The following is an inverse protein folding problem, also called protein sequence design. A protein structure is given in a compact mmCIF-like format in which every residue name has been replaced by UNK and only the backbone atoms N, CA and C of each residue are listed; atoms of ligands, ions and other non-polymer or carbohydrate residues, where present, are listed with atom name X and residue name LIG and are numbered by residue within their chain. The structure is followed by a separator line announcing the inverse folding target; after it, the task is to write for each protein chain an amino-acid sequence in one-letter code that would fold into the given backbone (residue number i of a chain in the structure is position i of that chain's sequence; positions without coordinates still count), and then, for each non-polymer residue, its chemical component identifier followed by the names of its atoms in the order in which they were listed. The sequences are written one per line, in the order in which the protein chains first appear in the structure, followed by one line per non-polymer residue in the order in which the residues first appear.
data_IF_934514800531
#
_entry.id   IF_934514800531
#
_cell.length_a   1.000
_cell.length_b   1.000
_cell.length_c   1.000
_cell.angle_alpha   90.00
_cell.angle_beta   90.00
_cell.angle_gamma   90.00
#
_symmetry.space_group_name_H-M   'P 1'
#
loop_
_entity.id
_entity.type
_entity.pdbx_description
1 polymer ?
#
# COMPACT_ATOMS: atom_id res chain seq x y z
N UNK A 1 4.47 6.83 -0.67
CA UNK A 1 5.36 4.85 0.01
C UNK A 1 6.48 5.09 -1.19
N UNK A 2 7.56 4.26 -0.63
CA UNK A 2 8.09 4.11 -1.94
C UNK A 2 7.46 2.39 -2.64
N UNK A 3 7.64 2.57 -3.72
CA UNK A 3 7.52 1.21 -4.19
C UNK A 3 8.12 -0.13 -4.25
N UNK A 4 9.76 0.45 -3.82
CA UNK A 4 10.28 -0.88 -3.09
C UNK A 4 10.15 -0.90 -1.84
N UNK A 5 9.13 -0.65 -0.95
CA UNK A 5 8.72 -1.29 0.46
C UNK A 5 7.30 -1.96 0.05
N UNK A 6 6.48 -2.06 -0.91
CA UNK A 6 5.03 -2.47 -1.05
C UNK A 6 5.41 -4.09 -1.60
N UNK A 7 4.89 -5.30 -0.77
CA UNK A 7 4.95 -6.53 -1.35
C UNK A 7 3.71 -7.02 -1.88
N UNK A 8 3.56 -7.47 -2.70
CA UNK A 8 2.21 -8.79 -2.73
C UNK A 8 1.71 -9.02 -1.82
N UNK A 9 0.59 -8.82 -1.36
CA UNK A 9 0.20 -9.52 -0.24
C UNK A 9 -0.29 -8.23 1.21
N UNK A 10 0.16 -7.20 0.69
CA UNK A 10 0.36 -5.86 1.75
C UNK A 10 -1.11 -5.26 1.47
N UNK A 11 -1.52 -5.12 2.85
CA UNK A 11 -3.03 -4.16 3.25
C UNK A 11 -2.05 -2.61 2.58
N UNK A 12 -2.60 -1.58 1.82
CA UNK A 12 -2.52 -0.60 1.63
C UNK A 12 -3.97 0.31 1.61
N UNK A 13 -3.93 1.52 1.66
CA UNK A 13 -4.63 2.81 1.70
C UNK A 13 -4.60 3.35 0.89
N UNK A 14 -5.81 3.48 -0.03
CA UNK A 14 -6.06 4.65 -1.36
C UNK A 14 -6.85 5.40 -1.06
N UNK A 15 -7.21 6.31 -2.09
CA UNK A 15 -8.81 7.16 -2.29
C UNK A 15 -10.01 6.63 -1.74
N UNK A 16 -10.20 5.33 -2.35
CA UNK A 16 -10.92 4.65 -2.99
C UNK A 16 -11.44 3.34 -1.56
N UNK A 17 -10.12 3.72 -1.02
CA UNK A 17 -10.22 2.63 0.46
C UNK A 17 -9.53 1.88 1.06
N UNK A 18 -9.34 0.67 1.90
CA UNK A 18 -8.21 -0.33 1.79
C UNK A 18 -8.46 -1.60 0.84
N UNK A 19 -6.86 -1.79 0.69
CA UNK A 19 -7.16 -2.72 -0.35
C UNK A 19 -6.06 -3.24 -0.12
N UNK A 20 -5.86 -5.22 -0.77
CA UNK A 20 -4.59 -5.96 -0.75
C UNK A 20 -3.91 -5.79 -1.90
N UNK A 21 -2.66 -5.55 -1.87
CA UNK A 21 -2.19 -5.64 -3.19
C UNK A 21 -1.83 -6.89 -3.76
N UNK A 22 -2.46 -7.15 -5.02
CA UNK A 22 -2.02 -8.55 -5.67
C UNK A 22 -0.84 -8.37 -6.86
N UNK A 23 -0.53 -7.49 -7.39
CA UNK A 23 0.84 -7.02 -8.18
C UNK A 23 0.83 -5.77 -8.01
N UNK A 24 2.43 -6.10 -8.33
CA UNK A 24 3.09 -4.62 -8.23
C UNK A 24 4.05 -4.49 -9.55
N UNK A 25 3.83 -3.18 -9.59
CA UNK A 25 4.60 -2.88 -11.54
C UNK A 25 5.51 -1.41 -11.09
N UNK A 26 6.65 -2.25 -10.77
CA UNK A 26 8.03 -1.24 -10.47
C UNK A 26 8.50 -0.36 -11.61
N UNK A 27 7.95 -0.61 -12.85
CA UNK A 27 8.49 -0.48 -14.40
C UNK A 27 7.85 1.23 -14.41
N UNK A 28 6.24 0.86 -13.35
CA UNK A 28 5.21 2.33 -14.44
C UNK A 28 5.00 3.03 -12.86
N UNK A 29 5.02 2.62 -11.50
CA UNK A 29 5.29 3.11 -10.33
C UNK A 29 3.66 2.58 -9.94
N UNK A 30 2.87 1.47 -10.24
CA UNK A 30 1.34 1.57 -9.78
C UNK A 30 1.35 -0.18 -9.05
N UNK A 31 0.38 -0.32 -8.64
CA UNK A 31 -0.12 -1.60 -7.75
C UNK A 31 -1.14 -1.40 -8.21
N UNK A 32 -1.71 -2.77 -8.43
CA UNK A 32 -2.84 -3.75 -8.50
C UNK A 32 -3.52 -3.75 -7.10
N UNK A 33 -4.27 -3.46 -6.81
CA UNK A 33 -5.05 -3.75 -5.46
C UNK A 33 -6.27 -4.33 -5.38
N UNK A 34 -7.09 -5.22 -4.72
CA UNK A 34 -8.59 -5.39 -4.43
C UNK A 34 -9.15 -4.60 -3.09
N UNK A 35 -9.97 -3.97 -3.57
CA UNK A 35 -10.71 -3.67 -2.22
C UNK A 35 -11.64 -4.43 -1.14
N UNK A 36 -11.26 -4.44 0.04
CA UNK A 36 -11.81 -5.41 0.77
C UNK A 36 -13.13 -5.76 1.33
N UNK A 37 -13.85 -4.58 0.65
CA UNK A 37 -15.57 -4.54 0.85
C UNK A 37 -16.48 -4.68 -0.62
N UNK A 38 -15.79 -4.20 -1.73
CA UNK A 38 -16.44 -4.58 -2.60
C UNK A 38 -16.11 -6.09 -3.79
N UNK A 39 -14.84 -6.16 -3.61
CA UNK A 39 -13.48 -6.89 -3.94
C UNK A 39 -13.17 -7.08 -5.51
N UNK A 40 -13.01 -5.00 -5.61
CA UNK A 40 -13.15 -4.52 -7.20
C UNK A 40 -11.56 -4.60 -7.30
N UNK A 41 -10.90 -4.85 -8.09
CA UNK A 41 -9.88 -4.46 -8.47
C UNK A 41 -9.23 -3.34 -9.11
N UNK A 42 -8.39 -2.24 -9.05
CA UNK A 42 -8.01 -1.50 -9.83
C UNK A 42 -6.27 -1.41 -9.50
N UNK A 43 -5.81 0.12 -10.49
CA UNK A 43 -4.51 -0.27 -10.68
C UNK A 43 -4.39 0.98 -9.75
N UNK A 44 -3.47 1.51 -9.07
CA UNK A 44 -3.42 2.48 -8.16
C UNK A 44 -2.03 3.12 -8.04
N UNK A 45 -1.23 4.33 -8.68
CA UNK A 45 -0.26 5.06 -8.68
C UNK A 45 0.35 4.94 -7.54
N UNK A 46 1.21 4.45 -7.11
CA UNK A 46 2.46 4.32 -5.34
C UNK A 46 1.94 5.90 -5.15
N UNK A 47 2.24 7.22 -5.51
CA UNK A 47 1.48 8.53 -5.46
C UNK A 47 0.17 8.40 -4.71
N UNK A 48 -0.61 7.66 -5.29
CA UNK A 48 -2.02 7.40 -4.58
C UNK A 48 -2.28 6.82 -3.35
N UNK A 49 -1.18 6.38 -3.32
CA UNK A 49 -1.57 5.57 -2.44
C UNK A 49 -1.20 6.46 -0.84
N UNK A 50 -1.70 5.95 -0.11
CA UNK A 50 -2.31 6.98 1.64
C UNK A 50 -0.62 5.91 2.62
N UNK A 51 0.13 6.77 2.86
CA UNK A 51 1.49 7.01 3.48
C UNK A 51 0.57 6.82 4.85
N UNK A 52 0.39 5.38 5.47
CA UNK A 52 0.11 5.05 7.05
C UNK A 52 1.58 6.33 7.58
N UNK A 53 1.26 6.88 8.21
CA UNK A 53 2.76 7.71 8.97
C UNK A 53 2.72 6.74 10.28
N UNK A 54 2.62 6.21 10.66
CA UNK A 54 2.37 5.23 12.23
C UNK A 54 3.37 4.16 11.95
N UNK A 55 4.06 3.47 10.67
CA UNK A 55 4.80 2.84 10.58
C UNK A 55 6.53 3.24 10.96
N UNK A 56 6.49 4.19 11.19
CA UNK A 56 8.03 5.53 11.05
C UNK A 56 8.01 5.26 12.47
N UNK A 57 7.77 4.63 13.85
CA UNK A 57 8.27 4.63 15.03
C UNK A 57 9.05 3.69 15.29
N UNK A 58 10.37 4.21 15.01
CA UNK A 58 11.85 3.59 15.32
C UNK A 58 12.06 3.78 16.93
N UNK A 59 11.80 2.49 17.79
CA UNK A 59 12.78 2.57 19.20
C UNK A 59 12.24 3.24 19.74
N UNK A 60 11.60 3.30 21.31
CA UNK A 60 12.89 3.26 22.73
C UNK A 60 12.51 2.09 23.22
N UNK A 61 13.91 1.89 23.60
CA UNK A 61 14.07 0.47 24.26
C UNK A 61 13.71 0.91 25.95
N UNK A 62 13.00 -0.22 26.30
CA UNK A 62 12.59 -0.07 27.72
C UNK A 62 13.72 0.04 28.48
N UNK A 63 14.49 0.80 29.46
CA UNK A 63 15.56 0.72 30.77
C UNK A 63 15.41 0.03 31.33
#
# INVERSE_FOLDING_TARGET
MEISQIEKGMLVECQQGIGTVLEVDQEHGAVVIEERNSHQKFEVDIKDLMEDPQLHQGCDKYY
#
